data_IF_547663343488
#
_entry.id   IF_547663343488
#
_cell.length_a   1.000
_cell.length_b   1.000
_cell.length_c   1.000
_cell.angle_alpha   90.00
_cell.angle_beta   90.00
_cell.angle_gamma   90.00
#
_symmetry.space_group_name_H-M   'P 1'
#
loop_
_entity.id
_entity.type
_entity.pdbx_description
1 polymer ?
#
# COMPACT_ATOMS: atom_id res chain seq x y z
N UNK A 1 1.67 -2.37 -2.05
CA UNK A 1 1.65 -2.75 -0.75
C UNK A 1 0.95 -1.48 0.53
N UNK A 2 -0.10 -1.41 0.57
CA UNK A 2 -0.84 -0.33 1.84
C UNK A 2 -1.21 -1.14 2.98
N UNK A 3 -1.32 -0.13 4.18
CA UNK A 3 -0.96 -0.72 5.45
C UNK A 3 -2.61 -1.69 5.62
N UNK A 4 -3.76 -0.90 5.63
CA UNK A 4 -5.00 -1.12 5.67
C UNK A 4 -6.14 -0.85 5.13
N UNK A 5 -6.82 -0.94 4.71
CA UNK A 5 -8.40 -0.62 3.97
C UNK A 5 -8.56 1.13 5.06
N UNK A 6 -8.56 2.00 4.09
CA UNK A 6 -9.48 2.85 5.35
C UNK A 6 -10.93 2.63 5.27
N UNK A 7 -11.63 3.22 5.72
CA UNK A 7 -13.36 3.43 5.46
C UNK A 7 -13.95 3.48 4.27
N UNK A 8 -13.43 4.86 3.77
CA UNK A 8 -14.07 5.32 2.76
C UNK A 8 -13.56 4.17 1.37
N UNK A 9 -12.41 3.87 1.72
CA UNK A 9 -11.84 2.55 0.16
C UNK A 9 -12.36 1.35 0.67
N UNK A 10 -12.81 1.17 1.83
CA UNK A 10 -13.57 -0.47 2.42
C UNK A 10 -14.95 -0.48 1.79
N UNK A 11 -15.62 0.56 2.36
CA UNK A 11 -16.99 1.47 1.78
C UNK A 11 -16.92 0.98 0.31
N UNK A 12 -16.07 1.95 -0.41
CA UNK A 12 -16.12 1.36 -2.00
C UNK A 12 -16.07 0.65 -2.70
N UNK A 13 -14.88 -0.08 -1.91
CA UNK A 13 -14.74 -1.61 -2.27
C UNK A 13 -13.42 -1.36 -3.46
N UNK A 14 -12.33 -0.34 -3.47
CA UNK A 14 -11.44 0.33 -4.17
C UNK A 14 -10.28 0.83 -3.69
N UNK A 15 -8.72 0.52 -3.95
CA UNK A 15 -8.14 0.88 -3.82
C UNK A 15 -7.93 2.39 -3.79
N UNK A 16 -7.17 3.12 -2.37
CA UNK A 16 -6.90 4.47 -2.22
C UNK A 16 -7.95 5.52 -3.10
N UNK A 17 -8.87 4.69 -2.83
CA UNK A 17 -10.70 5.63 -3.13
C UNK A 17 -11.13 7.08 -2.41
N UNK A 18 -10.21 7.18 -0.92
CA UNK A 18 -10.10 8.11 0.10
C UNK A 18 -9.98 9.33 -0.70
N UNK A 19 -10.50 10.89 -0.77
CA UNK A 19 -10.66 11.75 -1.56
C UNK A 19 -9.26 12.87 -1.12
N UNK A 20 -8.54 12.60 0.26
CA UNK A 20 -7.83 13.16 0.47
C UNK A 20 -6.10 12.14 -0.03
N UNK A 21 -6.14 11.04 -0.37
CA UNK A 21 -5.77 10.12 -0.86
C UNK A 21 -4.54 10.36 -2.28
N UNK A 22 -2.91 11.02 -2.20
CA UNK A 22 -2.39 11.04 -3.51
C UNK A 22 -1.73 10.23 -4.22
N UNK A 23 -2.40 8.92 -4.17
CA UNK A 23 -1.95 7.55 -4.86
C UNK A 23 -2.43 7.76 -6.41
N UNK A 24 -3.43 8.46 -6.51
CA UNK A 24 -3.70 8.48 -8.08
C UNK A 24 -3.22 9.22 -8.92
N UNK A 25 -3.25 10.83 -8.12
CA UNK A 25 -2.93 11.84 -8.80
C UNK A 25 -1.01 11.53 -8.86
N UNK A 26 -0.26 10.36 -7.88
CA UNK A 26 1.19 10.70 -7.87
C UNK A 26 1.35 9.37 -8.90
N UNK A 27 0.40 8.47 -9.11
CA UNK A 27 0.39 7.71 -10.28
C UNK A 27 0.60 8.14 -11.53
N UNK A 28 -0.31 9.02 -11.51
CA UNK A 28 0.01 10.29 -12.66
C UNK A 28 0.62 10.78 -13.13
N UNK A 29 1.37 11.96 -12.05
CA UNK A 29 1.95 12.99 -12.53
C UNK A 29 3.61 12.33 -12.15
N UNK A 30 3.77 10.92 -11.76
CA UNK A 30 5.13 9.93 -11.96
C UNK A 30 5.32 9.30 -13.39
N UNK A 31 4.35 9.58 -14.07
CA UNK A 31 4.62 9.05 -15.50
C UNK A 31 4.31 7.90 -15.74
N UNK A 32 3.76 6.29 -14.15
CA UNK A 32 4.12 5.27 -14.50
C UNK A 32 2.36 5.06 -15.25
N UNK A 33 1.53 5.91 -15.71
CA UNK A 33 0.32 5.45 -16.31
C UNK A 33 0.28 6.92 -17.39
N UNK A 34 -0.08 6.78 -18.81
CA UNK A 34 0.13 7.46 -19.40
C UNK A 34 -1.66 8.64 -19.67
N UNK A 35 -2.90 7.89 -18.57
CA UNK A 35 -3.42 9.17 -18.34
C UNK A 35 -3.64 8.93 -16.93
N UNK A 36 -4.46 9.76 -16.18
CA UNK A 36 -5.03 9.99 -15.05
C UNK A 36 -6.43 9.09 -14.75
N UNK A 37 -5.61 7.82 -14.04
CA UNK A 37 -7.25 6.67 -13.79
C UNK A 37 -7.84 7.28 -12.03
N UNK A 38 -8.51 6.71 -12.03
CA UNK A 38 -9.40 6.70 -10.52
C UNK A 38 -9.34 5.38 -9.77
N UNK A 39 -9.82 5.53 -8.62
CA UNK A 39 -10.09 4.19 -7.80
C UNK A 39 -11.09 3.19 -8.78
N UNK A 40 -11.90 3.71 -9.30
CA UNK A 40 -13.25 3.11 -10.11
C UNK A 40 -12.33 1.70 -10.92
N UNK A 41 -11.11 2.56 -11.33
CA UNK A 41 -10.76 1.93 -12.40
C UNK A 41 -9.09 0.73 -12.29
N UNK A 42 -9.16 0.23 -10.65
CA UNK A 42 -8.21 -0.04 -9.97
C UNK A 42 -7.69 -1.22 -10.53
N UNK A 43 -8.64 -2.27 -11.19
CA UNK A 43 -8.39 -3.24 -11.65
C UNK A 43 -7.60 -3.33 -13.14
N UNK A 44 -7.94 -2.32 -13.54
CA UNK A 44 -6.67 -1.96 -15.06
C UNK A 44 -5.36 -1.48 -14.63
N UNK A 45 -4.98 -1.80 -13.81
CA UNK A 45 -3.60 -1.81 -13.69
C UNK A 45 -2.73 -2.77 -13.54
N UNK A 46 -3.61 -4.05 -13.67
CA UNK A 46 -2.95 -5.36 -13.83
C UNK A 46 -2.33 -5.76 -15.49
N UNK A 47 -2.86 -4.46 -15.88
CA UNK A 47 -2.57 -4.33 -17.34
C UNK A 47 -1.06 -3.61 -18.01
N UNK A 48 -0.88 -2.89 -17.07
CA UNK A 48 0.11 -2.29 -16.81
C UNK A 48 1.49 -2.90 -15.78
N UNK A 49 0.94 -3.98 -15.06
CA UNK A 49 1.58 -4.61 -14.51
C UNK A 49 1.66 -4.18 -12.77
N UNK A 50 0.41 -2.84 -12.67
CA UNK A 50 0.55 -2.63 -11.35
C UNK A 50 -0.43 -3.67 -10.58
N UNK A 51 -0.24 -4.51 -9.50
CA UNK A 51 -0.98 -4.71 -8.35
C UNK A 51 -1.15 -4.21 -7.31
N UNK A 52 -2.23 -4.60 -6.39
CA UNK A 52 -2.63 -3.93 -4.85
C UNK A 52 -3.18 -4.93 -4.06
N UNK A 53 -2.49 -4.98 -2.80
CA UNK A 53 -2.65 -5.72 -1.48
C UNK A 53 -2.44 -4.70 -0.43
N UNK A 54 -2.85 -5.19 0.91
CA UNK A 54 -2.63 -4.64 2.09
C UNK A 54 -1.81 -5.44 3.13
N UNK A 55 -1.29 -4.65 4.24
CA UNK A 55 -0.49 -5.89 5.23
C UNK A 55 -1.62 -6.86 5.93
N UNK A 56 -2.85 -5.86 6.85
CA UNK A 56 -3.58 -6.27 7.05
C UNK A 56 -4.93 -5.72 6.23
N UNK A 57 -6.11 -7.03 6.63
CA UNK A 57 -7.23 -7.08 6.34
C UNK A 57 -8.28 -6.30 6.50
N UNK A 58 -8.43 -5.47 7.94
CA UNK A 58 -9.33 -5.33 8.77
C UNK A 58 -9.44 -3.76 8.08
N UNK A 59 -10.63 -2.79 7.85
CA UNK A 59 -10.67 -2.00 7.94
C UNK A 59 -10.60 -1.26 9.00
N UNK A 60 -9.82 0.13 8.99
CA UNK A 60 -10.02 1.10 10.21
C UNK A 60 -10.08 2.83 9.81
N UNK A 61 -10.09 3.56 10.98
CA UNK A 61 -10.24 4.80 10.35
C UNK A 61 -8.85 5.39 10.56
N UNK A 62 -8.25 4.89 11.12
CA UNK A 62 -6.51 5.10 10.67
C UNK A 62 -5.20 3.51 11.37
N UNK A 63 -4.40 3.60 10.77
CA UNK A 63 -3.24 2.76 10.99
C UNK A 63 -3.27 2.48 12.63
N UNK A 64 -3.27 3.56 13.26
CA UNK A 64 -3.17 3.37 15.02
C UNK A 64 -4.39 2.42 15.68
N UNK A 65 -5.51 2.10 15.28
CA UNK A 65 -6.23 1.04 15.44
C UNK A 65 -6.52 -0.08 15.37
N UNK A 66 -5.34 -0.94 14.81
CA UNK A 66 -4.80 -1.78 14.26
C UNK A 66 -3.70 -2.29 15.86
N UNK A 67 -3.82 -3.43 15.80
CA UNK A 67 -2.90 -4.39 16.87
C UNK A 67 -2.06 -4.49 16.48
N UNK A 68 -0.54 -5.04 17.41
CA UNK A 68 0.56 -5.62 16.94
C UNK A 68 0.29 -7.15 16.50
N UNK A 69 -0.55 -7.97 16.97
CA UNK A 69 -1.20 -9.28 16.80
C UNK A 69 -1.18 -9.12 15.46
N UNK A 70 -2.45 -8.43 14.89
CA UNK A 70 -3.41 -7.90 13.79
C UNK A 70 -1.94 -7.71 12.61
N UNK A 71 -0.71 -7.00 12.76
CA UNK A 71 0.28 -6.37 11.49
C UNK A 71 1.07 -7.54 11.77
N UNK A 72 1.86 -8.83 12.70
CA UNK A 72 2.31 -9.74 13.02
C UNK A 72 1.89 -10.82 11.58
N UNK A 73 0.50 -10.71 11.95
CA UNK A 73 -0.48 -12.24 11.38
C UNK A 73 -0.24 -11.39 9.45
N UNK A 74 -0.81 -10.31 9.72
CA UNK A 74 -0.63 -9.40 8.02
C UNK A 74 0.80 -9.89 7.54
N UNK A 75 1.29 -9.60 7.95
CA UNK A 75 2.95 -9.53 7.44
C UNK A 75 3.39 -11.31 7.34
N UNK A 76 2.91 -12.29 7.46
CA UNK A 76 3.00 -13.49 7.37
C UNK A 76 2.15 -13.89 6.23
N UNK A 77 1.07 -13.68 6.09
CA UNK A 77 0.27 -13.54 4.96
C UNK A 77 0.28 -12.48 3.51
N UNK A 78 1.19 -12.00 3.75
CA UNK A 78 1.51 -10.67 3.03
C UNK A 78 3.25 -10.82 2.48
N UNK A 79 3.84 -12.23 3.35
CA UNK A 79 5.05 -12.90 2.87
C UNK A 79 4.61 -14.06 1.87
N UNK A 80 3.79 -14.84 2.25
CA UNK A 80 2.88 -16.04 1.42
C UNK A 80 2.24 -15.30 0.07
N UNK A 81 1.78 -14.27 0.02
CA UNK A 81 1.05 -13.74 -1.40
C UNK A 81 2.30 -13.17 -2.26
N UNK A 82 3.80 -12.45 -1.22
CA UNK A 82 4.61 -12.38 -2.30
C UNK A 82 5.49 -13.25 -2.81
N UNK A 83 5.61 -14.70 -2.11
CA UNK A 83 6.19 -15.76 -2.89
C UNK A 83 5.50 -15.92 -3.89
N UNK A 84 4.63 -16.18 -3.79
CA UNK A 84 2.98 -16.26 -4.89
C UNK A 84 3.49 -16.12 -6.20
N UNK A 85 2.91 -14.53 -5.93
CA UNK A 85 3.12 -14.06 -6.78
C UNK A 85 4.41 -13.47 -7.52
N UNK A 86 5.39 -13.43 -6.87
CA UNK A 86 7.05 -13.04 -7.08
C UNK A 86 6.62 -11.40 -8.39
N UNK A 87 6.35 -10.75 -7.23
CA UNK A 87 6.35 -9.25 -8.33
C UNK A 87 7.80 -8.96 -8.40
N UNK A 88 8.29 -8.50 -9.60
CA UNK A 88 9.45 -7.82 -9.59
C UNK A 88 9.78 -6.58 -8.66
N UNK A 89 8.97 -6.25 -8.16
CA UNK A 89 9.19 -5.02 -7.15
C UNK A 89 8.28 -4.79 -6.04
N UNK A 90 8.43 -5.14 -4.27
CA UNK A 90 7.41 -5.01 -3.78
C UNK A 90 7.42 -3.39 -3.15
N UNK A 91 6.38 -2.19 -4.03
CA UNK A 91 6.42 -1.25 -3.41
C UNK A 91 5.63 -0.99 -2.01
N UNK A 92 6.04 -0.71 -0.93
CA UNK A 92 5.94 -0.28 0.26
C UNK A 92 4.81 0.82 0.25
N UNK A 93 3.51 1.60 0.46
CA UNK A 93 3.13 2.53 0.32
C UNK A 93 3.31 2.94 2.35
N UNK A 94 4.22 3.61 2.38
CA UNK A 94 4.38 3.64 3.80
C UNK A 94 5.51 3.51 4.38
N UNK A 95 6.76 4.43 5.25
CA UNK A 95 7.42 4.09 5.73
C UNK A 95 7.53 3.12 7.27
N UNK A 96 6.34 3.40 7.71
CA UNK A 96 6.02 2.47 9.07
C UNK A 96 5.73 1.15 8.47
N UNK A 97 4.99 1.16 7.45
CA UNK A 97 4.53 -0.42 7.25
C UNK A 97 5.73 -1.26 6.60
N UNK A 98 6.71 -0.61 6.24
CA UNK A 98 7.99 -1.37 5.78
C UNK A 98 8.80 -1.73 7.05
N UNK A 99 8.53 -0.78 7.55
CA UNK A 99 9.70 -0.79 9.06
C UNK A 99 9.12 -2.16 9.76
N UNK A 100 7.59 -2.39 10.06
CA UNK A 100 6.81 -3.28 10.33
C UNK A 100 7.31 -4.47 9.41
N UNK A 101 6.95 -4.24 8.82
CA UNK A 101 7.61 -5.53 7.95
C UNK A 101 8.92 -6.65 8.08
N UNK A 102 9.60 -5.40 8.41
CA UNK A 102 11.63 -5.69 8.07
C UNK A 102 11.48 -6.18 9.75
N UNK A 103 10.65 -5.57 10.47
CA UNK A 103 11.25 -5.75 12.10
C UNK A 103 12.20 -5.06 12.69
N UNK A 104 12.63 -4.30 11.46
CA UNK A 104 13.71 -2.91 12.38
C UNK A 104 13.39 -1.31 11.91
N UNK A 105 13.70 -0.89 12.43
CA UNK A 105 13.15 0.66 12.05
C UNK A 105 14.26 0.98 11.36
N UNK A 106 14.26 1.90 10.16
CA UNK A 106 15.12 2.83 9.50
C UNK A 106 15.41 4.34 9.85
N UNK A 107 16.72 3.94 10.06
CA UNK A 107 17.50 4.79 10.62
C UNK A 107 17.64 5.75 9.74
N UNK A 108 17.68 7.23 9.62
CA UNK A 108 17.91 8.36 8.80
C UNK A 108 17.56 8.03 7.25
N UNK A 109 15.85 8.33 7.06
CA UNK A 109 15.39 8.57 5.41
C UNK A 109 15.29 10.10 5.55
N UNK A 110 16.41 10.83 4.94
CA UNK A 110 16.49 12.31 5.14
C UNK A 110 17.28 12.83 5.32
N UNK A 111 18.82 12.87 5.73
CA UNK A 111 20.51 13.29 5.85
C UNK A 111 20.78 13.62 4.63
N UNK A 112 19.78 14.61 3.70
CA UNK A 112 20.72 15.21 2.59
C UNK A 112 21.38 16.01 2.81
N UNK A 113 22.94 14.95 3.06
CA UNK A 113 24.63 16.21 3.10
C UNK A 113 24.41 16.35 1.35
N UNK A 114 23.66 17.75 1.43
CA UNK A 114 24.27 18.44 0.37
C UNK A 114 24.88 19.54 1.41
#
# INVERSE_FOLDING_TARGET
>A
IGINPGLFAAYKGHHYAGPGNHFWKCLYLSGLTPQQMSADEDYKLLQVGIGFTNMVQRATKGSADLTRKEIKEGSQILLEKLRKFRPKIAVFNGKLIYEVFRGRKISNLGDNQM
#
